data_IF_477470710276
#
_entry.id   IF_477470710276
#
_cell.length_a   1.000
_cell.length_b   1.000
_cell.length_c   1.000
_cell.angle_alpha   90.00
_cell.angle_beta   90.00
_cell.angle_gamma   90.00
#
_symmetry.space_group_name_H-M   'P 1'
#
loop_
_entity.id
_entity.type
_entity.pdbx_description
1 polymer ?
#
# COMPACT_ATOMS: atom_id res chain seq x y z
N UNK A 1 -17.02 2.62 -9.08
CA UNK A 1 -17.19 0.91 -8.57
C UNK A 1 -17.01 0.52 -10.50
N UNK A 2 -15.63 0.20 -10.18
CA UNK A 2 -15.25 -1.04 -10.88
C UNK A 2 -15.86 -1.76 -12.03
N UNK A 3 -16.43 -1.40 -13.45
CA UNK A 3 -17.05 -2.44 -14.30
C UNK A 3 -16.49 -3.57 -14.29
N UNK A 4 -17.14 -4.44 -14.01
CA UNK A 4 -17.06 -5.83 -13.45
C UNK A 4 -17.90 -6.75 -14.85
N UNK A 5 -17.63 -6.43 -15.99
CA UNK A 5 -18.80 -7.36 -17.27
C UNK A 5 -17.53 -8.56 -17.52
N UNK A 6 -17.72 -9.61 -17.95
CA UNK A 6 -17.29 -10.62 -18.10
C UNK A 6 -16.38 -10.31 -19.16
N UNK A 7 -16.33 -9.73 -20.14
CA UNK A 7 -15.31 -9.36 -21.10
C UNK A 7 -14.54 -8.64 -20.52
N UNK A 8 -14.46 -7.52 -19.48
CA UNK A 8 -13.88 -7.03 -18.92
C UNK A 8 -12.73 -7.69 -17.75
N UNK A 9 -13.40 -8.43 -17.09
CA UNK A 9 -12.75 -9.80 -16.17
C UNK A 9 -12.07 -10.58 -16.66
N UNK A 10 -12.08 -10.95 -18.32
CA UNK A 10 -11.55 -11.77 -19.49
C UNK A 10 -10.37 -11.06 -19.61
N UNK A 11 -10.26 -9.94 -20.16
CA UNK A 11 -9.04 -8.95 -20.40
C UNK A 11 -8.08 -8.85 -19.54
N UNK A 12 -8.61 -8.51 -18.63
CA UNK A 12 -7.48 -8.39 -17.19
C UNK A 12 -7.10 -9.55 -17.18
N UNK A 13 -7.35 -10.82 -16.46
CA UNK A 13 -7.09 -12.26 -16.74
C UNK A 13 -5.89 -12.42 -17.75
N UNK A 14 -6.16 -12.01 -19.02
CA UNK A 14 -5.38 -12.51 -20.24
C UNK A 14 -4.26 -11.52 -19.70
N UNK A 15 -4.47 -10.19 -20.09
CA UNK A 15 -2.80 -9.46 -19.39
C UNK A 15 -2.66 -9.72 -18.23
N UNK A 16 -2.55 -9.99 -16.97
CA UNK A 16 -1.85 -10.74 -16.00
C UNK A 16 -1.41 -11.83 -15.87
N UNK A 17 -2.22 -12.69 -16.88
CA UNK A 17 -1.35 -14.14 -17.34
C UNK A 17 -0.22 -14.24 -18.29
N UNK A 18 0.00 -13.08 -19.11
CA UNK A 18 1.02 -12.86 -20.30
C UNK A 18 1.93 -11.65 -19.26
N UNK A 19 1.80 -11.62 -18.36
CA UNK A 19 2.87 -10.74 -17.54
C UNK A 19 4.13 -11.28 -17.52
N UNK A 20 5.36 -10.60 -17.84
CA UNK A 20 6.65 -11.37 -17.33
C UNK A 20 6.82 -11.45 -15.32
N UNK A 21 7.87 -12.63 -14.86
CA UNK A 21 8.03 -12.33 -13.25
C UNK A 21 8.15 -10.88 -13.06
N UNK A 22 8.86 -10.20 -13.83
CA UNK A 22 9.88 -8.49 -13.78
C UNK A 22 8.37 -7.78 -13.75
N UNK A 23 7.29 -7.37 -14.65
CA UNK A 23 6.17 -6.56 -14.93
C UNK A 23 4.96 -6.34 -13.33
N UNK A 24 5.28 -7.74 -13.25
CA UNK A 24 4.31 -8.41 -11.98
C UNK A 24 4.95 -7.88 -10.71
N UNK A 25 6.34 -7.67 -10.30
CA UNK A 25 6.32 -7.15 -9.45
C UNK A 25 6.81 -5.24 -9.46
N UNK A 26 6.73 -5.19 -10.72
CA UNK A 26 7.12 -3.65 -10.89
C UNK A 26 5.26 -3.20 -10.58
N UNK A 27 4.41 -3.53 -10.93
CA UNK A 27 3.01 -3.86 -10.69
C UNK A 27 2.84 -3.17 -8.87
N UNK A 28 3.73 -4.42 -8.55
CA UNK A 28 3.54 -4.82 -7.12
C UNK A 28 4.28 -3.44 -6.51
N UNK A 29 4.77 -2.99 -6.70
CA UNK A 29 6.19 -2.01 -6.19
C UNK A 29 4.99 -0.53 -6.53
N UNK A 30 4.42 -0.35 -7.46
CA UNK A 30 4.08 1.09 -7.90
C UNK A 30 2.56 1.14 -7.20
N UNK A 31 2.39 -0.17 -6.64
CA UNK A 31 0.80 -0.10 -6.04
C UNK A 31 0.63 0.44 -4.92
N UNK A 32 2.16 -0.52 -4.10
CA UNK A 32 2.76 -0.13 -2.58
C UNK A 32 3.09 1.36 -2.53
N UNK A 33 3.43 1.86 -3.39
CA UNK A 33 3.90 3.37 -3.25
C UNK A 33 2.73 3.88 -3.27
N UNK A 34 1.80 3.60 -4.50
CA UNK A 34 0.59 4.68 -4.01
C UNK A 34 -0.40 4.52 -2.87
N UNK A 35 -0.43 3.33 -2.57
CA UNK A 35 -1.22 2.95 -1.04
C UNK A 35 -0.34 3.70 -0.09
N UNK A 36 0.69 4.00 -0.28
CA UNK A 36 1.30 4.53 0.93
C UNK A 36 0.85 6.18 1.07
N UNK A 37 1.38 6.25 -0.42
CA UNK A 37 1.35 7.76 -0.42
C UNK A 37 -0.55 8.51 -0.01
N UNK A 38 -0.96 7.40 -0.71
CA UNK A 38 -3.07 7.68 0.13
C UNK A 38 -2.86 7.61 1.49
N UNK A 39 -2.38 6.43 1.98
CA UNK A 39 -2.64 6.42 3.26
C UNK A 39 -2.13 7.90 4.36
N UNK A 40 -0.58 8.03 3.83
CA UNK A 40 -0.28 9.36 4.55
C UNK A 40 -1.00 10.74 4.32
N UNK A 41 -1.27 10.56 2.63
CA UNK A 41 -2.77 12.32 3.01
C UNK A 41 -3.78 11.77 3.76
N UNK A 42 -4.16 10.76 4.04
CA UNK A 42 -5.55 10.57 4.70
C UNK A 42 -4.84 10.68 6.61
N UNK A 43 -3.57 10.05 6.84
CA UNK A 43 -3.19 10.02 8.31
C UNK A 43 -3.03 12.42 8.75
N UNK A 44 -2.38 12.71 7.81
CA UNK A 44 -1.92 14.40 7.49
C UNK A 44 -3.31 15.03 7.42
N UNK A 45 -4.44 14.53 6.59
CA UNK A 45 -5.88 15.45 6.72
C UNK A 45 -6.19 14.99 8.02
N UNK A 46 -6.54 13.57 8.65
CA UNK A 46 -7.02 13.37 9.56
C UNK A 46 -6.46 13.98 11.40
N UNK A 47 -5.38 14.13 10.93
CA UNK A 47 -4.46 14.40 12.08
C UNK A 47 -2.75 15.47 11.79
N UNK A 48 -3.66 17.46 11.92
CA UNK A 48 -2.82 18.15 11.54
C UNK A 48 -1.44 18.67 12.30
N UNK A 49 -1.53 18.28 13.19
CA UNK A 49 -0.64 18.51 14.47
C UNK A 49 0.13 17.66 14.50
N UNK A 50 0.12 16.39 13.98
CA UNK A 50 0.91 15.10 14.17
C UNK A 50 1.95 15.85 13.87
N UNK A 51 3.59 15.62 13.82
CA UNK A 51 4.37 15.69 13.74
C UNK A 51 5.18 14.53 12.77
N UNK A 52 6.15 14.86 12.16
CA UNK A 52 6.43 13.93 10.66
C UNK A 52 6.80 11.91 11.61
N UNK A 53 7.22 11.99 13.08
CA UNK A 53 7.12 10.81 13.25
C UNK A 53 5.88 9.80 13.79
N UNK A 54 5.05 10.71 14.19
CA UNK A 54 3.86 10.21 15.21
C UNK A 54 3.15 9.84 13.39
N UNK A 55 3.02 10.36 12.52
CA UNK A 55 1.91 10.47 11.41
C UNK A 55 3.21 9.24 10.82
N UNK A 56 4.61 8.61 10.83
CA UNK A 56 5.53 7.93 10.17
C UNK A 56 4.85 6.59 11.24
N UNK A 57 4.70 6.32 12.33
CA UNK A 57 4.38 5.62 13.44
C UNK A 57 3.18 5.23 13.12
N UNK A 58 1.83 5.95 12.51
CA UNK A 58 0.90 5.79 12.42
C UNK A 58 1.11 4.71 10.84
N UNK A 59 1.25 5.50 10.15
CA UNK A 59 1.66 4.78 8.89
C UNK A 59 1.89 3.20 8.73
N UNK A 60 3.31 3.13 10.12
CA UNK A 60 4.08 1.72 10.06
C UNK A 60 2.40 1.19 11.08
N UNK A 61 2.12 1.43 11.77
CA UNK A 61 0.58 0.68 12.57
C UNK A 61 -0.26 0.12 11.31
N UNK A 62 -0.41 0.87 10.50
CA UNK A 62 -1.83 0.71 9.31
C UNK A 62 -0.65 -0.36 8.37
N UNK A 63 0.11 -0.58 7.78
CA UNK A 63 1.06 -1.59 6.97
C UNK A 63 1.44 -3.00 7.55
N UNK A 64 1.91 -2.66 8.90
CA UNK A 64 2.60 -4.17 9.24
C UNK A 64 1.63 -4.21 9.95
N UNK A 65 1.80 -6.06 9.70
CA UNK A 65 1.23 -6.55 10.80
C UNK A 65 1.79 -6.62 12.51
N UNK A 66 0.70 -6.75 13.59
CA UNK A 66 1.29 -6.22 14.57
C UNK A 66 2.27 -6.37 15.44
N UNK A 67 2.75 -8.04 15.02
CA UNK A 67 4.22 -8.21 15.62
C UNK A 67 5.53 -7.52 15.11
N UNK A 68 5.45 -7.30 13.61
CA UNK A 68 6.31 -6.47 12.98
C UNK A 68 6.29 -5.43 13.46
N UNK A 69 4.95 -4.53 13.47
CA UNK A 69 5.16 -3.24 14.07
C UNK A 69 5.84 -3.35 15.08
N UNK A 70 5.65 -3.85 16.00
CA UNK A 70 6.41 -3.58 17.70
C UNK A 70 7.46 -4.42 17.57
N UNK A 71 7.78 -4.79 16.42
CA UNK A 71 9.36 -5.49 16.69
C UNK A 71 10.35 -4.01 15.78
N UNK A 72 9.82 -3.65 15.12
CA UNK A 72 10.31 -2.21 14.32
C UNK A 72 10.36 -1.11 14.76
N UNK A 73 9.44 -1.25 15.99
CA UNK A 73 9.24 -0.04 17.05
C UNK A 73 10.06 -0.25 18.15
N UNK A 74 10.73 -1.19 18.91
CA UNK A 74 11.59 -2.25 19.53
C UNK A 74 12.72 -1.46 18.89
N UNK A 75 12.86 -1.76 17.02
CA UNK A 75 14.84 -1.47 17.08
C UNK A 75 14.98 -0.08 16.79
N UNK A 76 13.79 1.20 16.61
CA UNK A 76 13.80 2.87 16.68
C UNK A 76 14.20 3.04 18.07
N UNK A 77 13.34 2.37 18.93
CA UNK A 77 13.78 2.79 20.62
C UNK A 77 15.13 2.94 21.17
#
# INVERSE_FOLDING_TARGET
MAVRDKRTEWLRVKIYRGMTPLQRVQIICSLNQTMRDLSLADIRRAHPDWTAEEVQRELRRRLLPRDLFNKVEQARA
#
